data_IF_915299961917
#
_entry.id   IF_915299961917
#
_cell.length_a   1.000
_cell.length_b   1.000
_cell.length_c   1.000
_cell.angle_alpha   90.00
_cell.angle_beta   90.00
_cell.angle_gamma   90.00
#
_symmetry.space_group_name_H-M   'P 1'
#
loop_
_entity.id
_entity.type
_entity.pdbx_description
1 polymer ?
#
# COMPACT_ATOMS: atom_id res chain seq x y z
N UNK A 1 2.91 13.03 3.04
CA UNK A 1 4.11 13.14 2.55
C UNK A 1 3.91 12.34 0.96
N UNK A 2 4.08 11.36 1.28
CA UNK A 2 3.92 10.31 0.14
C UNK A 2 2.67 10.19 -1.11
N UNK A 3 1.39 10.43 -0.46
CA UNK A 3 0.33 10.93 -1.42
C UNK A 3 0.29 12.32 -1.76
N UNK A 4 0.86 13.10 -0.94
CA UNK A 4 1.08 14.89 -1.33
C UNK A 4 2.77 14.85 -2.30
N UNK A 5 2.79 13.94 -2.51
CA UNK A 5 4.15 13.97 -4.01
C UNK A 5 5.28 14.66 -3.20
N UNK A 6 5.38 14.12 -2.48
CA UNK A 6 6.87 14.37 -1.63
C UNK A 6 7.02 15.66 -1.05
N UNK A 7 5.77 16.17 -0.48
CA UNK A 7 5.53 17.50 0.19
C UNK A 7 4.65 17.46 1.77
N UNK A 8 5.43 17.77 2.88
CA UNK A 8 4.85 17.58 4.20
C UNK A 8 4.72 18.88 5.08
N UNK A 9 3.89 19.22 5.73
CA UNK A 9 4.15 21.12 6.40
C UNK A 9 4.59 21.99 5.28
N UNK A 10 4.06 22.07 4.23
CA UNK A 10 4.30 22.72 3.16
C UNK A 10 5.66 22.59 2.59
N UNK A 11 6.65 22.06 3.09
CA UNK A 11 8.13 21.80 2.58
C UNK A 11 8.22 20.63 2.12
N UNK A 12 9.09 20.97 0.95
CA UNK A 12 9.68 19.39 -0.22
C UNK A 12 10.61 19.11 0.25
N UNK A 13 10.32 17.40 0.77
CA UNK A 13 11.30 16.46 1.35
C UNK A 13 11.78 15.53 0.39
N UNK A 14 10.88 15.18 -0.69
CA UNK A 14 11.37 14.67 -2.15
C UNK A 14 10.49 15.39 -3.35
N UNK A 15 11.39 14.85 -4.25
CA UNK A 15 11.02 15.55 -5.35
C UNK A 15 9.55 14.69 -6.07
N UNK A 16 8.60 15.01 -6.89
CA UNK A 16 7.65 14.29 -7.19
C UNK A 16 8.12 13.12 -8.30
N UNK A 17 9.40 13.32 -9.16
CA UNK A 17 9.96 12.43 -10.07
C UNK A 17 10.64 11.61 -9.36
N UNK A 18 11.31 11.71 -7.85
CA UNK A 18 11.49 10.90 -7.05
C UNK A 18 10.28 9.96 -6.67
N UNK A 19 9.07 10.56 -6.31
CA UNK A 19 7.83 9.64 -5.70
C UNK A 19 7.42 8.54 -7.38
N UNK A 20 7.17 9.84 -8.30
CA UNK A 20 7.00 8.60 -9.06
C UNK A 20 7.47 7.69 -9.81
N UNK A 21 9.54 7.70 -9.49
CA UNK A 21 10.15 6.74 -9.50
C UNK A 21 10.21 5.64 -8.57
N UNK A 22 9.94 5.87 -7.26
CA UNK A 22 10.01 4.73 -6.11
C UNK A 22 8.49 4.08 -6.38
N UNK A 23 7.45 4.83 -7.21
CA UNK A 23 5.97 3.80 -7.41
C UNK A 23 5.96 2.96 -8.68
N UNK A 24 7.26 3.15 -9.35
CA UNK A 24 7.70 2.49 -10.39
C UNK A 24 7.66 0.50 -10.18
N UNK A 25 7.44 -0.09 -11.16
CA UNK A 25 7.79 -1.57 -10.74
C UNK A 25 9.22 -1.49 -10.95
N UNK A 26 9.53 -2.43 -10.06
CA UNK A 26 11.23 -2.23 -10.09
C UNK A 26 11.61 -3.75 -10.25
N UNK A 27 11.06 -4.57 -10.00
CA UNK A 27 11.06 -6.56 -10.11
C UNK A 27 10.79 -7.02 -11.73
N UNK A 28 10.69 -5.91 -12.90
CA UNK A 28 10.05 -6.40 -13.57
C UNK A 28 9.02 -7.55 -13.93
N UNK A 29 9.23 -8.43 -14.61
CA UNK A 29 8.12 -9.53 -14.76
C UNK A 29 8.10 -10.51 -13.64
N UNK A 30 9.07 -10.72 -12.22
CA UNK A 30 8.41 -11.02 -11.18
C UNK A 30 7.42 -10.42 -10.58
N UNK A 31 7.13 -11.28 -9.16
CA UNK A 31 5.52 -11.02 -8.62
C UNK A 31 6.26 -11.28 -7.24
N UNK A 32 4.69 -10.18 -6.26
CA UNK A 32 5.46 -10.58 -5.04
C UNK A 32 4.57 -11.68 -4.67
N UNK A 33 4.90 -12.55 -4.66
CA UNK A 33 4.63 -14.18 -3.54
C UNK A 33 3.55 -14.22 -5.15
N UNK A 34 2.46 -14.68 -4.62
CA UNK A 34 1.17 -15.73 -4.84
C UNK A 34 -0.11 -13.87 -5.66
N UNK A 35 0.38 -12.73 -4.60
CA UNK A 35 -0.52 -11.95 -4.80
C UNK A 35 -0.31 -10.93 -6.36
N UNK A 36 0.60 -11.78 -6.74
CA UNK A 36 0.50 -10.84 -8.52
C UNK A 36 1.26 -9.52 -8.74
N UNK A 37 1.21 -8.65 -7.39
CA UNK A 37 1.91 -7.61 -7.52
C UNK A 37 2.90 -7.29 -7.49
N UNK A 38 3.85 -5.87 -7.89
CA UNK A 38 5.38 -5.78 -7.45
C UNK A 38 5.40 -4.92 -6.87
N UNK A 39 7.18 -4.67 -7.15
CA UNK A 39 7.14 -4.14 -5.72
C UNK A 39 8.37 -3.04 -6.26
N UNK A 40 8.22 -2.03 -6.04
CA UNK A 40 8.90 -0.39 -6.50
C UNK A 40 9.56 -0.37 -5.06
N UNK A 41 10.70 1.33 -5.30
CA UNK A 41 11.48 1.50 -4.24
C UNK A 41 11.11 1.68 -2.81
N UNK A 42 10.95 0.62 -2.20
CA UNK A 42 10.63 0.49 -0.64
C UNK A 42 9.14 -0.17 -0.82
N UNK A 43 7.95 -0.11 -1.59
CA UNK A 43 7.19 -0.34 -1.57
C UNK A 43 6.22 -1.21 -2.18
N UNK A 44 5.45 -2.40 -1.77
CA UNK A 44 4.67 -3.45 -2.72
C UNK A 44 3.44 -2.61 -3.02
N UNK A 45 3.23 -2.63 -4.61
CA UNK A 45 2.45 -2.16 -5.95
C UNK A 45 1.52 -3.04 -5.79
N UNK A 46 0.40 -2.77 -5.53
CA UNK A 46 -0.73 -3.12 -6.51
C UNK A 46 -1.14 -3.07 -7.76
N UNK A 47 -1.72 -3.85 -8.14
CA UNK A 47 -1.96 -4.33 -9.84
C UNK A 47 -3.43 -4.54 -10.37
N UNK A 48 -3.90 -4.29 -11.37
CA UNK A 48 -4.91 -4.82 -11.27
C UNK A 48 -5.49 -6.30 -11.57
N UNK A 49 -3.91 -7.15 -12.07
CA UNK A 49 -3.84 -8.52 -11.66
C UNK A 49 -3.71 -8.98 -10.34
N UNK A 50 -4.13 -8.18 -9.04
CA UNK A 50 -3.55 -8.48 -7.57
C UNK A 50 -4.64 -9.61 -7.23
N UNK A 51 -4.49 -10.69 -6.65
CA UNK A 51 -4.88 -11.75 -6.36
C UNK A 51 -4.90 -11.26 -4.53
N UNK A 52 -6.39 -11.64 -3.95
CA UNK A 52 -6.90 -11.01 -2.68
C UNK A 52 -7.92 -10.13 -2.39
N UNK A 53 -8.42 -9.69 -3.70
CA UNK A 53 -9.76 -8.96 -3.50
C UNK A 53 -9.21 -7.32 -2.44
N UNK A 54 -7.88 -6.73 -3.03
CA UNK A 54 -7.70 -5.49 -2.35
C UNK A 54 -9.33 -4.36 -2.73
N UNK A 55 -9.74 -3.89 -2.47
CA UNK A 55 -10.52 -2.56 -2.60
C UNK A 55 -10.05 -1.83 -3.18
N UNK A 56 -8.25 -1.36 -2.98
CA UNK A 56 -7.80 -0.62 -2.72
C UNK A 56 -7.29 -0.35 -4.47
N UNK A 57 -7.53 0.72 -5.00
CA UNK A 57 -7.58 1.00 -6.82
C UNK A 57 -6.41 0.38 -7.09
N UNK A 58 -5.42 -0.13 -8.44
CA UNK A 58 -4.53 -0.06 -8.84
C UNK A 58 -3.80 0.75 -9.08
N UNK A 59 -2.35 0.86 -8.79
CA UNK A 59 -1.58 2.03 -8.48
C UNK A 59 -1.44 2.39 -6.64
N UNK A 60 -2.14 1.82 -5.93
CA UNK A 60 -1.71 2.07 -4.75
C UNK A 60 -0.62 1.23 -4.22
N UNK A 61 -0.25 1.56 -3.04
CA UNK A 61 0.84 1.02 -2.60
C UNK A 61 0.81 0.67 -1.26
N UNK A 62 1.85 -0.52 -0.84
CA UNK A 62 1.28 -0.71 0.83
C UNK A 62 2.66 -1.50 1.16
N UNK A 63 2.61 -1.92 2.67
CA UNK A 63 3.66 -2.69 3.37
C UNK A 63 3.34 -3.17 4.52
N UNK A 64 4.09 -3.86 4.77
CA UNK A 64 3.79 -4.79 5.88
C UNK A 64 4.93 -4.92 7.31
N UNK A 65 4.78 -4.90 8.41
CA UNK A 65 5.61 -5.27 9.61
C UNK A 65 5.59 -6.64 10.34
N UNK A 66 6.93 -6.88 10.43
CA UNK A 66 6.77 -8.86 11.52
C UNK A 66 5.43 -8.21 13.01
N UNK A 67 5.10 -7.86 13.16
CA UNK A 67 4.26 -7.67 14.58
C UNK A 67 2.70 -6.65 14.08
N UNK A 68 2.70 -7.41 12.55
CA UNK A 68 1.13 -7.06 12.24
C UNK A 68 0.81 -5.57 11.71
N UNK A 69 1.92 -4.82 11.99
CA UNK A 69 1.58 -3.12 11.59
C UNK A 69 1.27 -3.47 9.82
N UNK A 70 0.55 -2.81 9.57
CA UNK A 70 0.65 -1.99 7.87
C UNK A 70 0.16 -0.85 7.22
N UNK A 71 0.39 -0.54 6.46
CA UNK A 71 -0.22 1.18 5.78
C UNK A 71 -0.46 0.22 3.89
N UNK A 72 -1.88 1.16 3.79
CA UNK A 72 -1.99 1.14 2.55
C UNK A 72 -2.25 2.43 1.93
N UNK A 73 -1.76 3.79 1.06
CA UNK A 73 -1.83 4.40 0.36
C UNK A 73 -2.62 4.39 -0.85
N UNK A 74 -3.83 4.94 -1.14
CA UNK A 74 -4.20 5.11 -2.27
C UNK A 74 -4.34 6.07 -2.98
N UNK A 75 -3.61 7.01 -4.08
CA UNK A 75 -3.38 7.98 -4.39
C UNK A 75 -5.10 8.52 -5.23
N UNK A 76 -5.93 7.41 -5.99
CA UNK A 76 -6.93 7.70 -6.66
C UNK A 76 -8.49 7.88 -5.36
N UNK A 77 -8.15 7.53 -4.24
CA UNK A 77 -9.09 7.44 -3.12
C UNK A 77 -8.79 8.60 -2.65
N UNK A 78 -7.27 9.51 -2.45
CA UNK A 78 -6.96 10.93 -1.71
C UNK A 78 -6.60 9.72 -0.16
N UNK A 79 -6.72 8.22 -0.05
CA UNK A 79 -6.39 7.68 1.20
C UNK A 79 -5.05 7.16 1.72
N UNK A 80 -4.85 7.38 3.03
CA UNK A 80 -3.96 6.54 3.87
C UNK A 80 -4.76 5.49 5.47
N UNK A 81 -4.44 4.45 4.70
CA UNK A 81 -4.77 3.39 5.69
C UNK A 81 -3.50 3.40 6.80
N UNK A 82 -3.73 3.01 7.87
CA UNK A 82 -2.83 2.86 9.01
C UNK A 82 -3.23 2.34 10.07
N UNK A 83 -2.51 0.73 10.21
CA UNK A 83 -3.13 -0.15 11.17
C UNK A 83 -1.75 -0.47 12.19
N UNK A 84 -1.88 -0.47 13.05
CA UNK A 84 -0.93 -0.62 14.21
C UNK A 84 -1.43 -2.17 15.10
N UNK A 85 -0.79 -2.50 15.51
CA UNK A 85 -0.78 -3.95 15.89
C UNK A 85 0.50 -4.39 16.71
N UNK A 86 0.60 -4.77 17.45
CA UNK A 86 1.85 -5.68 18.36
C UNK A 86 1.83 -7.20 18.27
N UNK A 87 1.43 -8.14 17.78
CA UNK A 87 1.20 -9.37 17.52
C UNK A 87 1.77 -10.10 16.73
N UNK A 88 2.18 -11.18 17.24
CA UNK A 88 3.30 -12.25 16.78
C UNK A 88 3.40 -13.29 17.60
N UNK A 89 2.85 -14.70 16.83
CA UNK A 89 2.59 -15.03 15.71
C UNK A 89 1.28 -14.94 15.45
N UNK A 90 0.53 -14.17 14.35
CA UNK A 90 -0.73 -14.12 13.97
C UNK A 90 -1.32 -14.74 12.91
N UNK A 91 -1.87 -15.60 13.42
CA UNK A 91 -2.27 -16.82 12.33
C UNK A 91 -3.11 -15.93 10.87
N UNK A 92 -4.06 -14.97 11.81
CA UNK A 92 -4.85 -14.34 10.91
C UNK A 92 -5.05 -12.73 9.81
N UNK A 93 -3.34 -12.57 10.30
CA UNK A 93 -3.08 -11.13 9.62
C UNK A 93 -3.57 -10.94 8.61
N UNK A 94 -3.79 -11.42 7.38
CA UNK A 94 -4.43 -11.08 6.61
C UNK A 94 -6.08 -11.01 5.99
N UNK A 95 -6.69 -12.16 6.83
CA UNK A 95 -8.18 -11.34 7.16
C UNK A 95 -8.55 -10.17 8.07
N UNK A 96 -7.85 -9.75 9.00
CA UNK A 96 -8.34 -8.69 9.84
C UNK A 96 -7.85 -7.61 8.54
N UNK A 97 -6.17 -7.32 7.97
CA UNK A 97 -6.27 -6.58 7.47
C UNK A 97 -7.38 -6.11 5.89
N UNK A 98 -7.55 -7.18 5.42
CA UNK A 98 -8.27 -7.02 4.52
C UNK A 98 -9.90 -6.82 5.05
N UNK A 99 -10.16 -7.29 5.69
CA UNK A 99 -11.25 -6.55 6.61
C UNK A 99 -11.53 -5.18 6.94
N UNK A 100 -10.49 -4.89 7.21
CA UNK A 100 -10.12 -3.63 8.08
C UNK A 100 -10.45 -2.76 6.78
N UNK A 101 -9.55 -3.27 5.49
CA UNK A 101 -9.33 -2.33 4.29
C UNK A 101 -11.14 -2.34 3.82
N UNK A 102 -11.89 -3.41 3.32
CA UNK A 102 -12.82 -3.31 2.94
C UNK A 102 -14.15 -2.23 3.74
N UNK A 103 -14.25 -2.45 5.12
CA UNK A 103 -14.78 -1.76 5.96
C UNK A 103 -14.66 -0.40 5.32
N UNK A 104 -13.38 0.20 5.48
CA UNK A 104 -13.09 1.98 5.14
C UNK A 104 -13.44 2.20 3.64
N UNK A 105 -12.98 1.14 2.40
CA UNK A 105 -13.49 1.25 1.51
C UNK A 105 -14.97 1.49 1.02
N UNK A 106 -15.66 0.78 1.54
CA UNK A 106 -17.52 0.67 1.79
C UNK A 106 -17.95 1.75 2.35
N UNK A 107 -17.14 2.65 3.41
CA UNK A 107 -17.74 3.78 3.48
C UNK A 107 -17.24 5.37 2.86
N UNK A 108 -16.62 5.08 1.78
CA UNK A 108 -16.43 5.58 0.84
C UNK A 108 -17.66 6.50 -0.11
N UNK A 109 -17.78 7.46 -0.07
CA UNK A 109 -19.08 7.83 -0.92
C UNK A 109 -18.89 7.78 -2.39
#
# INVERSE_FOLDING_TARGET
MLLNNGTFNNKRILGRKTIDMMLRNQIGAAEVWDRKDKFGLGFMLITENSHYGDQASPGSYNWGGMYCSEFTIDPKEELILLIFTNVHPYAYYGDFVKKFRIAVYQALE
#
